data_IF_042800952758
#
_entry.id   IF_042800952758
#
_cell.length_a   1.000
_cell.length_b   1.000
_cell.length_c   1.000
_cell.angle_alpha   90.00
_cell.angle_beta   90.00
_cell.angle_gamma   90.00
#
_symmetry.space_group_name_H-M   'P 1'
#
loop_
_entity.id
_entity.type
_entity.pdbx_description
1 polymer ?
#
# COMPACT_ATOMS: atom_id res chain seq x y z
N UNK A 1 13.80 -3.21 -1.37
CA UNK A 1 12.05 -3.06 -0.64
C UNK A 1 11.99 -3.96 0.58
N UNK A 2 12.15 -5.08 0.89
CA UNK A 2 11.82 -4.87 2.33
C UNK A 2 12.97 -4.35 3.06
N UNK A 3 14.04 -4.45 2.70
CA UNK A 3 14.52 -3.54 4.22
C UNK A 3 14.20 -1.98 3.74
N UNK A 4 13.55 -1.83 2.49
CA UNK A 4 13.10 -0.14 2.46
C UNK A 4 11.89 0.05 4.06
N UNK A 5 10.73 -0.63 3.80
CA UNK A 5 9.98 -0.81 4.54
C UNK A 5 10.49 -1.02 6.00
N UNK A 6 11.28 -1.92 6.40
CA UNK A 6 11.63 -1.77 7.86
C UNK A 6 12.68 -0.24 8.07
N UNK A 7 13.20 0.11 7.12
CA UNK A 7 14.37 1.36 7.42
C UNK A 7 13.22 2.75 7.14
N UNK A 8 12.02 3.05 6.78
CA UNK A 8 11.09 3.88 7.14
C UNK A 8 9.76 3.88 7.77
N UNK A 9 9.19 2.54 8.15
CA UNK A 9 8.22 2.03 8.97
C UNK A 9 8.60 3.18 9.90
N UNK A 10 9.25 2.83 11.10
CA UNK A 10 9.52 3.85 11.92
C UNK A 10 9.71 5.13 12.56
N UNK A 11 9.94 6.09 10.80
CA UNK A 11 9.94 7.30 10.73
C UNK A 11 8.66 7.60 9.95
N UNK A 12 7.23 6.83 9.92
CA UNK A 12 6.17 7.34 9.92
C UNK A 12 5.82 6.93 8.19
N UNK A 13 6.50 6.50 7.67
CA UNK A 13 6.51 6.45 6.21
C UNK A 13 5.59 5.28 5.86
N UNK A 14 4.49 5.07 5.12
CA UNK A 14 3.66 3.63 4.55
C UNK A 14 4.18 3.23 3.53
N UNK A 15 4.67 2.09 3.28
CA UNK A 15 4.68 1.44 1.99
C UNK A 15 3.70 0.64 1.57
N UNK A 16 2.89 1.08 0.31
CA UNK A 16 2.12 0.48 -0.47
C UNK A 16 2.17 -0.01 -1.52
N UNK A 17 2.47 -1.22 -2.10
CA UNK A 17 2.37 -2.31 -3.15
C UNK A 17 1.02 -2.42 -3.51
N UNK A 18 0.79 -1.88 -5.14
CA UNK A 18 -0.67 -2.70 -5.59
C UNK A 18 -0.15 -3.40 -6.82
N UNK A 19 -0.74 -4.20 -7.18
CA UNK A 19 -0.65 -5.21 -8.51
C UNK A 19 -2.33 -5.03 -8.73
N UNK A 20 -1.61 -5.55 -10.01
CA UNK A 20 -3.09 -6.31 -11.38
C UNK A 20 -2.81 -7.56 -11.67
N UNK A 21 -2.06 -8.72 -10.94
CA UNK A 21 -1.92 -9.41 -11.09
C UNK A 21 -2.78 -10.78 -10.17
N UNK A 22 -2.91 -11.72 -10.52
CA UNK A 22 -3.98 -12.71 -10.21
C UNK A 22 -3.82 -13.14 -8.19
N UNK A 23 -4.30 -13.20 -7.56
CA UNK A 23 -4.54 -13.23 -6.39
C UNK A 23 -3.57 -14.58 -6.14
N UNK A 24 -3.33 -15.47 -6.11
CA UNK A 24 -2.21 -16.84 -6.12
C UNK A 24 -0.86 -16.38 -6.67
N UNK A 25 -0.12 -15.55 -7.74
CA UNK A 25 0.04 -15.48 -8.10
C UNK A 25 1.00 -14.21 -7.34
N UNK A 26 -0.02 -13.39 -6.33
CA UNK A 26 0.51 -12.64 -5.75
C UNK A 26 1.16 -12.87 -4.28
N UNK A 27 0.33 -13.88 -3.43
CA UNK A 27 0.87 -14.50 -2.76
C UNK A 27 1.82 -15.62 -2.62
N UNK A 28 1.96 -16.15 -3.59
CA UNK A 28 3.61 -16.89 -3.81
C UNK A 28 4.37 -15.72 -3.93
N UNK A 29 4.30 -14.75 -4.86
CA UNK A 29 5.29 -14.02 -4.10
C UNK A 29 6.14 -13.21 -3.32
N UNK A 30 4.67 -12.70 -2.59
CA UNK A 30 4.76 -12.32 -1.33
C UNK A 30 5.48 -13.60 -0.28
N UNK A 31 5.19 -14.54 -0.23
CA UNK A 31 5.96 -15.61 0.23
C UNK A 31 7.65 -15.91 -0.27
N UNK A 32 7.59 -15.94 -1.63
CA UNK A 32 9.01 -16.36 -2.12
C UNK A 32 10.37 -15.35 -1.57
N UNK A 33 9.42 -13.53 -1.81
CA UNK A 33 9.78 -12.49 -1.66
C UNK A 33 10.19 -11.86 0.04
N UNK A 34 9.41 -12.66 0.89
CA UNK A 34 9.28 -12.08 2.28
C UNK A 34 8.87 -10.73 2.27
N UNK A 35 7.85 -10.66 1.70
CA UNK A 35 7.16 -9.18 1.53
C UNK A 35 6.57 -8.64 3.09
N UNK A 36 7.16 -7.73 3.74
CA UNK A 36 6.90 -7.56 4.90
C UNK A 36 5.64 -5.88 4.85
N UNK A 37 5.44 -5.75 3.81
CA UNK A 37 4.53 -4.56 3.41
C UNK A 37 3.32 -4.85 2.91
N UNK A 38 2.03 -3.76 2.98
CA UNK A 38 0.69 -4.21 2.19
C UNK A 38 0.47 -3.99 0.97
N UNK A 39 0.09 -5.21 0.42
CA UNK A 39 0.21 -5.31 -0.98
C UNK A 39 -1.36 -5.47 -1.12
N UNK A 40 -1.95 -4.76 -2.21
CA UNK A 40 -3.13 -4.90 -2.71
C UNK A 40 -3.40 -5.26 -3.97
N UNK A 41 -4.41 -5.65 -4.72
CA UNK A 41 -4.74 -6.55 -5.55
C UNK A 41 -5.56 -5.11 -6.09
N UNK A 42 -5.55 -4.62 -7.62
CA UNK A 42 -6.11 -3.59 -8.39
C UNK A 42 -6.55 -3.53 -9.73
N UNK A 43 -7.66 -3.34 -9.96
CA UNK A 43 -8.10 -3.56 -11.28
C UNK A 43 -6.60 -2.71 -12.38
N UNK A 44 -6.54 -3.30 -13.42
CA UNK A 44 -5.56 -2.75 -14.52
C UNK A 44 -6.58 -1.52 -14.82
N UNK A 45 -7.73 -1.09 -15.21
CA UNK A 45 -8.25 -0.01 -15.31
C UNK A 45 -7.61 1.36 -14.33
N UNK A 46 -7.27 1.14 -13.26
CA UNK A 46 -6.59 1.50 -12.12
C UNK A 46 -4.83 2.14 -12.38
N UNK A 47 -4.13 0.97 -12.85
CA UNK A 47 -2.94 1.28 -13.82
C UNK A 47 -3.13 2.20 -14.70
N UNK A 48 -4.63 2.16 -15.85
CA UNK A 48 -3.97 3.35 -16.40
C UNK A 48 -4.47 4.50 -16.20
N UNK A 49 -5.43 4.78 -15.01
CA UNK A 49 -5.64 6.14 -14.80
C UNK A 49 -4.26 6.55 -13.90
N UNK A 50 -3.57 6.36 -12.93
CA UNK A 50 -2.43 6.04 -12.89
C UNK A 50 -1.08 6.76 -13.60
N UNK A 51 -1.80 6.59 -14.83
CA UNK A 51 -0.52 6.45 -16.20
C UNK A 51 0.71 5.50 -15.64
N UNK A 52 0.32 4.49 -14.95
CA UNK A 52 1.42 3.66 -15.00
C UNK A 52 1.96 2.60 -16.44
N UNK A 53 3.17 3.08 -17.03
CA UNK A 53 3.20 2.43 -18.44
C UNK A 53 4.31 1.58 -18.19
N UNK A 54 4.94 1.17 -17.21
CA UNK A 54 5.79 -0.40 -16.99
C UNK A 54 5.80 -0.35 -15.73
N UNK A 55 6.32 -1.71 -14.92
CA UNK A 55 6.34 -2.03 -13.93
C UNK A 55 8.25 -2.61 -13.48
N UNK A 56 8.41 -1.93 -12.23
CA UNK A 56 7.63 -1.32 -11.44
C UNK A 56 7.86 0.25 -11.61
N UNK A 57 6.43 0.87 -10.91
CA UNK A 57 6.57 2.48 -10.93
C UNK A 57 6.07 3.01 -9.52
N UNK A 58 6.88 3.56 -9.26
CA UNK A 58 6.67 3.81 -7.62
C UNK A 58 6.30 4.99 -7.81
N UNK A 59 5.62 5.80 -6.65
CA UNK A 59 4.76 7.08 -6.22
C UNK A 59 5.11 7.19 -4.77
N UNK A 60 5.15 8.66 -4.45
CA UNK A 60 5.41 8.89 -3.15
C UNK A 60 4.22 10.00 -3.02
N UNK A 61 3.61 9.98 -2.41
CA UNK A 61 2.55 11.15 -1.60
C UNK A 61 2.76 11.63 -0.58
N UNK A 62 2.07 12.55 -0.18
CA UNK A 62 2.17 13.43 1.06
C UNK A 62 0.90 13.18 2.04
N UNK A 63 0.94 14.07 3.13
CA UNK A 63 -0.13 13.67 3.71
C UNK A 63 -1.59 13.80 3.50
N UNK A 64 -2.19 14.61 2.28
CA UNK A 64 -2.91 15.08 1.51
C UNK A 64 -3.05 14.36 0.19
N UNK A 65 -2.72 13.14 0.22
CA UNK A 65 -2.81 12.25 -0.89
C UNK A 65 -2.55 13.02 -2.37
N UNK A 66 -1.32 13.61 -2.12
CA UNK A 66 -0.93 14.49 -3.51
C UNK A 66 0.33 13.66 -4.24
N UNK A 67 0.62 13.66 -5.38
CA UNK A 67 1.93 12.61 -5.71
C UNK A 67 2.76 13.75 -5.70
N UNK A 68 3.71 13.90 -4.85
CA UNK A 68 5.21 14.77 -4.74
C UNK A 68 6.35 13.97 -5.98
N UNK A 69 6.18 12.61 -5.79
CA UNK A 69 7.46 12.05 -6.86
C UNK A 69 6.87 10.98 -7.59
N UNK A 70 7.42 10.56 -8.86
CA UNK A 70 6.72 9.51 -9.45
C UNK A 70 7.80 9.09 -10.14
N UNK A 71 8.02 7.80 -11.17
CA UNK A 71 8.91 7.30 -11.80
C UNK A 71 9.16 5.81 -11.70
N UNK A 72 10.03 5.02 -12.04
CA UNK A 72 10.90 3.83 -11.96
C UNK A 72 11.93 4.59 -10.78
N UNK A 73 12.29 4.21 -10.35
CA UNK A 73 13.69 4.21 -9.01
C UNK A 73 13.69 2.76 -8.48
N UNK A 74 15.39 2.76 -8.37
CA UNK A 74 16.00 1.76 -7.24
C UNK A 74 15.74 2.54 -5.85
N UNK A 75 16.19 1.92 -5.06
CA UNK A 75 15.60 1.62 -3.72
C UNK A 75 16.42 2.91 -3.11
N UNK A 76 17.78 3.72 -3.56
CA UNK A 76 19.00 4.24 -3.24
C UNK A 76 17.78 5.86 -3.66
N UNK A 77 17.31 6.07 -5.31
CA UNK A 77 16.91 7.01 -5.19
C UNK A 77 15.31 7.55 -4.77
N UNK A 78 14.59 5.86 -4.25
CA UNK A 78 13.63 6.56 -3.58
C UNK A 78 14.26 6.77 -1.84
N UNK A 79 15.26 6.32 -1.16
CA UNK A 79 15.71 6.77 0.01
C UNK A 79 15.94 8.31 -0.48
N UNK A 80 16.67 8.69 -1.54
CA UNK A 80 17.09 10.07 -1.69
C UNK A 80 15.37 10.95 -2.03
N UNK A 81 14.40 10.74 -2.15
CA UNK A 81 13.00 11.28 -2.34
C UNK A 81 12.94 11.23 -1.13
N UNK A 82 13.04 10.95 -0.35
CA UNK A 82 11.81 10.25 1.38
C UNK A 82 13.18 11.44 1.95
N UNK A 83 14.55 11.13 2.11
CA UNK A 83 15.63 11.73 3.16
C UNK A 83 15.25 13.14 2.70
N UNK A 84 14.40 14.00 2.30
CA UNK A 84 13.88 15.53 2.21
C UNK A 84 12.76 15.87 2.72
N UNK A 85 12.12 14.89 2.72
CA UNK A 85 10.79 14.81 3.47
C UNK A 85 10.85 14.44 5.35
N UNK A 86 10.27 15.24 5.43
CA UNK A 86 9.99 14.82 7.37
C UNK A 86 8.88 14.56 7.35
N UNK A 87 8.77 13.31 7.63
CA UNK A 87 7.53 13.01 8.21
C UNK A 87 7.02 13.21 9.17
N UNK A 88 5.80 13.84 10.25
CA UNK A 88 5.17 13.74 10.84
C UNK A 88 5.20 12.48 11.29
N UNK A 89 5.65 11.79 12.49
CA UNK A 89 5.31 10.42 12.95
C UNK A 89 3.56 10.17 13.51
N UNK A 90 3.22 10.18 12.62
CA UNK A 90 1.17 9.94 12.59
C UNK A 90 0.91 8.92 13.15
N UNK A 91 0.71 8.92 14.25
CA UNK A 91 0.19 8.02 15.08
C UNK A 91 -1.50 7.88 14.63
N UNK A 92 -2.26 7.72 13.74
CA UNK A 92 -3.32 7.86 13.13
C UNK A 92 -4.08 6.88 13.19
N UNK A 93 -5.58 6.42 13.58
CA UNK A 93 -6.25 4.98 13.27
C UNK A 93 -5.65 4.07 12.20
N UNK A 94 -5.63 5.04 10.91
CA UNK A 94 -4.99 4.03 10.11
C UNK A 94 -3.77 3.71 10.18
N UNK A 95 -2.70 3.92 10.88
CA UNK A 95 -1.27 3.74 11.52
C UNK A 95 -1.60 2.22 12.51
N UNK A 96 -2.58 2.09 13.15
CA UNK A 96 -2.94 1.22 13.66
C UNK A 96 -3.58 0.03 13.40
N UNK A 97 -4.77 0.21 12.38
CA UNK A 97 -5.79 -0.58 11.73
C UNK A 97 -4.23 -1.35 10.43
N UNK A 98 -3.36 -0.78 9.98
CA UNK A 98 -2.41 -1.48 9.56
C UNK A 98 -1.58 -2.23 9.79
N UNK A 99 -0.93 -1.72 11.21
CA UNK A 99 -0.45 -2.82 11.57
C UNK A 99 -0.87 -3.67 12.30
N UNK A 100 -1.94 -4.06 12.34
CA UNK A 100 -2.13 -5.92 12.52
C UNK A 100 -2.20 -6.03 11.44
N UNK A 101 -2.23 -5.91 10.16
CA UNK A 101 -2.21 -6.61 8.96
C UNK A 101 -0.39 -6.81 8.44
N UNK A 102 0.11 -5.96 8.95
CA UNK A 102 1.30 -6.04 9.17
C UNK A 102 1.98 -7.01 10.19
N UNK A 103 1.91 -7.15 11.24
CA UNK A 103 2.00 -8.13 12.35
C UNK A 103 1.89 -9.60 11.51
N UNK A 104 0.18 -9.64 11.17
CA UNK A 104 0.15 -10.51 10.10
C UNK A 104 1.03 -11.26 9.25
N UNK A 105 1.96 -10.25 8.26
CA UNK A 105 2.72 -10.55 7.36
C UNK A 105 4.05 -10.87 8.01
N UNK A 106 4.28 -9.96 9.26
CA UNK A 106 5.42 -10.65 9.97
C UNK A 106 5.25 -12.43 10.33
N UNK A 107 4.25 -12.75 11.06
CA UNK A 107 4.00 -13.77 11.59
C UNK A 107 3.73 -15.36 10.30
N UNK A 108 3.68 -14.58 8.87
CA UNK A 108 3.56 -15.16 7.82
C UNK A 108 2.02 -16.02 7.98
N UNK A 109 1.12 -15.27 8.67
CA UNK A 109 0.03 -15.57 8.26
C UNK A 109 -0.69 -14.53 7.40
N UNK A 110 -0.93 -14.97 5.86
CA UNK A 110 -1.44 -14.02 4.42
C UNK A 110 -2.75 -14.05 4.53
N UNK A 111 -3.35 -15.13 5.29
CA UNK A 111 -4.51 -15.01 4.88
C UNK A 111 -5.51 -14.08 5.80
N UNK A 112 -4.93 -13.96 7.22
CA UNK A 112 -5.48 -12.92 8.17
C UNK A 112 -4.72 -11.52 7.52
N UNK A 113 -3.73 -11.49 7.08
CA UNK A 113 -2.92 -10.52 6.22
C UNK A 113 -3.66 -9.75 5.31
N UNK A 114 -4.48 -10.53 4.52
CA UNK A 114 -5.54 -10.30 3.67
C UNK A 114 -6.65 -9.18 4.39
N UNK A 115 -6.97 -10.33 4.85
CA UNK A 115 -8.41 -9.82 5.85
C UNK A 115 -8.07 -8.71 6.30
N UNK A 116 -7.22 -8.36 6.90
CA UNK A 116 -6.98 -7.26 8.09
C UNK A 116 -7.11 -5.96 6.90
N UNK A 117 -6.27 -6.19 6.08
CA UNK A 117 -6.22 -5.83 5.05
C UNK A 117 -7.43 -4.69 4.04
N UNK A 118 -8.04 -5.74 4.26
CA UNK A 118 -9.33 -5.80 3.57
C UNK A 118 -10.53 -5.05 4.26
N UNK A 119 -10.66 -4.84 5.86
CA UNK A 119 -10.97 -4.30 6.49
C UNK A 119 -10.57 -3.07 6.83
N UNK A 120 -9.23 -3.02 6.55
CA UNK A 120 -8.66 -1.04 6.75
C UNK A 120 -9.39 -0.29 5.54
N UNK A 121 -9.44 -1.50 4.44
CA UNK A 121 -9.93 -0.88 2.84
C UNK A 121 -11.89 -0.36 3.06
N UNK A 122 -12.14 -1.19 4.10
CA UNK A 122 -13.40 -1.27 4.34
C UNK A 122 -14.01 -0.02 5.04
N UNK A 123 -12.73 0.47 5.49
CA UNK A 123 -12.68 2.00 6.76
C UNK A 123 -13.71 1.36 8.00
N UNK A 124 -13.31 -0.17 8.18
CA UNK A 124 -14.25 -0.58 9.60
C UNK A 124 -13.66 -0.04 10.42
N UNK A 125 -11.76 -0.18 10.91
CA UNK A 125 -11.18 0.75 11.49
C UNK A 125 -10.28 2.24 11.57
N UNK A 126 -10.80 2.74 10.53
CA UNK A 126 -10.49 3.96 10.53
C UNK A 126 -11.55 5.61 10.99
N UNK A 127 -10.62 6.02 11.66
CA UNK A 127 -11.55 7.55 11.90
C UNK A 127 -11.99 8.63 10.96
N UNK A 128 -12.65 9.50 11.08
CA UNK A 128 -13.48 10.53 10.25
C UNK A 128 -12.04 11.31 9.28
N UNK A 129 -11.41 11.15 9.62
CA UNK A 129 -10.00 12.12 8.68
C UNK A 129 -9.41 11.44 8.25
N UNK A 130 -8.77 10.39 8.69
CA UNK A 130 -8.13 9.07 8.26
C UNK A 130 -8.76 8.49 6.99
N UNK A 131 -10.37 8.98 7.28
CA UNK A 131 -11.33 7.98 6.02
C UNK A 131 -10.94 8.59 4.54
N UNK A 132 -10.79 9.71 4.54
CA UNK A 132 -10.10 10.50 2.87
C UNK A 132 -9.21 9.15 2.49
N UNK A 133 -7.79 9.05 3.54
CA UNK A 133 -7.00 8.27 2.87
C UNK A 133 -7.44 6.53 2.04
N UNK A 134 -8.13 6.35 3.86
CA UNK A 134 -8.80 4.83 3.23
C UNK A 134 -9.65 4.48 2.14
N UNK A 135 -10.62 5.83 1.86
CA UNK A 135 -11.11 6.03 0.73
C UNK A 135 -10.41 6.59 -0.62
N UNK A 136 -9.32 6.76 -0.39
CA UNK A 136 -8.60 7.19 -1.71
C UNK A 136 -7.88 5.28 -1.90
N UNK A 137 -7.58 5.21 -0.85
CA UNK A 137 -7.00 3.59 -0.94
C UNK A 137 -8.05 2.62 -1.77
N UNK A 138 -9.29 2.41 -1.27
CA UNK A 138 -10.31 2.19 -1.57
C UNK A 138 -10.95 2.45 -2.78
N UNK A 139 -10.89 3.64 -3.57
CA UNK A 139 -10.65 4.09 -5.09
C UNK A 139 -9.93 3.35 -5.78
N UNK A 140 -8.75 3.29 -5.13
CA UNK A 140 -7.62 2.78 -5.82
C UNK A 140 -7.63 1.03 -6.30
N UNK A 141 -8.32 0.41 -4.76
CA UNK A 141 -8.64 -1.35 -4.90
C UNK A 141 -9.95 -1.09 -5.63
N UNK A 142 -11.12 -0.63 -5.40
CA UNK A 142 -12.50 -0.81 -5.11
C UNK A 142 -12.81 -0.86 -6.76
N UNK A 143 -12.42 -0.83 -7.80
CA UNK A 143 -12.53 -1.33 -9.40
C UNK A 143 -12.75 -2.41 -9.75
N UNK A 144 -12.27 -3.50 -8.39
CA UNK A 144 -12.79 -5.07 -8.86
C UNK A 144 -14.32 -4.78 -8.69
N UNK A 145 -15.01 -4.46 -7.72
CA UNK A 145 -16.11 -5.00 -7.54
C UNK A 145 -17.50 -4.69 -8.57
N UNK A 146 -17.37 -3.77 -9.52
CA UNK A 146 -18.31 -2.81 -10.21
C UNK A 146 -18.20 -4.47 -11.62
N UNK A 147 -17.53 -5.45 -11.40
CA UNK A 147 -17.14 -6.28 -12.84
C UNK A 147 -17.74 -7.50 -12.64
N UNK A 148 -17.86 -8.22 -11.44
CA UNK A 148 -18.75 -9.40 -10.52
C UNK A 148 -19.82 -9.37 -11.21
N UNK A 149 -21.01 -8.30 -11.42
CA UNK A 149 -22.43 -8.08 -11.58
C UNK A 149 -22.93 -7.60 -12.85
N UNK A 150 -22.35 -7.68 -14.03
CA UNK A 150 -22.88 -7.40 -15.29
C UNK A 150 -21.94 -8.73 -16.36
#
# INVERSE_FOLDING_TARGET
MVSLHSKFADKGYRIVSVTAEDAPKVEAMIKDKSMNYFTALIDRAVVNEYGVRSWPTMYVLNDKCEVIRKGAASDQEIEGWVATLVPDKVDTPLTKATKKAGKAYEDRDFAKALEESTAVLAGEEVEAEDKRVADRIKELVGKQVQKANK
#
